data_IF_662037276845
#
_entry.id   IF_662037276845
#
_cell.length_a   1.000
_cell.length_b   1.000
_cell.length_c   1.000
_cell.angle_alpha   90.00
_cell.angle_beta   90.00
_cell.angle_gamma   90.00
#
_symmetry.space_group_name_H-M   'P 1'
#
loop_
_entity.id
_entity.type
_entity.pdbx_description
1 polymer ?
#
# COMPACT_ATOMS: atom_id res chain seq x y z
N UNK A 1 -1.03 34.59 -4.77
CA UNK A 1 -1.18 33.05 -5.11
C UNK A 1 -2.07 32.51 -4.37
N UNK A 2 -1.58 32.82 -3.15
CA UNK A 2 -2.35 31.46 -2.02
C UNK A 2 -3.70 32.18 -1.75
N UNK A 3 -3.62 33.56 -1.39
CA UNK A 3 -5.15 34.39 -1.61
C UNK A 3 -6.22 34.16 -2.31
N UNK A 4 -6.19 33.84 -3.33
CA UNK A 4 -6.72 33.65 -4.86
C UNK A 4 -7.20 32.07 -4.40
N UNK A 5 -6.48 31.70 -4.24
CA UNK A 5 -6.77 29.86 -4.29
C UNK A 5 -7.89 29.69 -3.34
N UNK A 6 -7.67 30.39 -2.17
CA UNK A 6 -8.59 30.74 -0.71
C UNK A 6 -9.81 31.08 -1.20
N UNK A 7 -9.90 32.63 -2.12
CA UNK A 7 -11.00 33.21 -2.69
C UNK A 7 -11.83 31.87 -3.27
N UNK A 8 -11.17 31.20 -4.25
CA UNK A 8 -12.11 30.35 -5.28
C UNK A 8 -12.16 29.26 -4.48
N UNK A 9 -11.61 28.99 -3.74
CA UNK A 9 -12.55 27.48 -2.22
C UNK A 9 -13.60 28.38 -1.48
N UNK A 10 -13.19 29.72 -1.38
CA UNK A 10 -14.69 30.34 -0.54
C UNK A 10 -15.84 29.73 -1.47
N UNK A 11 -15.68 30.78 -2.81
CA UNK A 11 -16.48 30.83 -3.69
C UNK A 11 -17.43 29.33 -4.05
N UNK A 12 -16.24 28.20 -4.27
CA UNK A 12 -16.75 27.02 -4.77
C UNK A 12 -17.72 26.54 -3.64
N UNK A 13 -17.59 26.79 -2.06
CA UNK A 13 -17.72 26.27 -0.86
C UNK A 13 -19.39 27.11 -1.02
N UNK A 14 -19.39 28.45 -1.62
CA UNK A 14 -20.87 29.00 -1.51
C UNK A 14 -21.85 28.72 -2.49
N UNK A 15 -21.00 28.15 -3.66
CA UNK A 15 -21.66 27.42 -4.55
C UNK A 15 -22.75 26.27 -4.80
N UNK A 16 -22.07 25.31 -4.01
CA UNK A 16 -21.96 24.19 -3.76
C UNK A 16 -23.63 24.43 -2.36
N UNK A 17 -23.39 25.23 -1.42
CA UNK A 17 -24.21 25.86 -0.31
C UNK A 17 -25.60 26.16 -1.33
N UNK A 18 -25.48 26.68 -2.07
CA UNK A 18 -26.15 27.80 -2.81
C UNK A 18 -27.53 26.97 -3.71
N UNK A 19 -26.25 25.70 -4.15
CA UNK A 19 -27.19 24.86 -5.20
C UNK A 19 -27.81 23.70 -4.62
N UNK A 20 -27.62 23.46 -3.31
CA UNK A 20 -28.04 22.55 -2.06
C UNK A 20 -29.43 23.33 -1.82
N UNK A 21 -29.51 24.64 -1.12
CA UNK A 21 -30.69 25.38 -0.99
C UNK A 21 -31.82 25.45 -2.36
N UNK A 22 -31.15 25.89 -3.73
CA UNK A 22 -32.13 25.51 -4.15
C UNK A 22 -32.70 24.86 -4.73
N UNK A 23 -31.89 23.52 -4.87
CA UNK A 23 -32.38 22.22 -5.01
C UNK A 23 -33.42 21.88 -4.11
N UNK A 24 -32.91 22.28 -2.51
CA UNK A 24 -34.21 21.89 -1.46
C UNK A 24 -35.47 22.35 -1.75
N UNK A 25 -35.59 23.76 -2.13
CA UNK A 25 -36.76 24.39 -2.12
C UNK A 25 -37.49 24.04 -3.55
N UNK A 26 -36.71 23.62 -4.63
CA UNK A 26 -37.16 23.64 -6.18
C UNK A 26 -37.28 21.58 -6.26
N UNK A 27 -36.86 20.92 -6.07
CA UNK A 27 -37.34 19.11 -6.15
C UNK A 27 -38.08 18.39 -5.06
N UNK A 28 -38.28 17.47 -5.64
CA UNK A 28 -39.56 16.69 -4.05
C UNK A 28 -38.31 15.80 -3.45
N UNK A 29 -38.56 15.87 -2.11
CA UNK A 29 -38.14 15.51 -1.18
C UNK A 29 -37.33 14.05 -1.60
N UNK A 30 -37.53 13.39 -2.15
CA UNK A 30 -36.82 11.98 -2.31
C UNK A 30 -35.51 11.98 -3.59
N UNK A 31 -35.89 12.96 -4.23
CA UNK A 31 -34.81 13.45 -5.36
C UNK A 31 -33.56 14.36 -4.65
N UNK A 32 -34.17 14.81 -3.88
CA UNK A 32 -33.37 16.15 -2.98
C UNK A 32 -32.20 15.23 -2.20
N UNK A 33 -32.78 14.06 -1.71
CA UNK A 33 -32.06 13.05 -0.84
C UNK A 33 -31.04 12.13 -1.60
N UNK A 34 -31.71 11.54 -2.93
CA UNK A 34 -31.43 11.33 -3.73
C UNK A 34 -29.39 11.69 -4.30
N UNK A 35 -29.61 13.15 -4.28
CA UNK A 35 -28.49 14.05 -4.97
C UNK A 35 -27.88 14.04 -3.60
N UNK A 36 -27.97 14.53 -2.25
CA UNK A 36 -27.27 14.54 -1.49
C UNK A 36 -26.83 12.85 -1.24
N UNK A 37 -27.28 12.13 -1.05
CA UNK A 37 -26.29 10.56 -1.40
C UNK A 37 -25.46 10.49 -2.74
N UNK A 38 -25.65 10.56 -3.83
CA UNK A 38 -25.12 10.94 -4.84
C UNK A 38 -23.58 11.62 -4.62
N UNK A 39 -23.74 13.09 -4.06
CA UNK A 39 -22.73 14.04 -4.05
C UNK A 39 -21.58 13.39 -2.63
N UNK A 40 -21.94 12.58 -1.94
CA UNK A 40 -21.58 12.07 -0.60
C UNK A 40 -20.88 10.91 -0.93
N UNK A 41 -21.31 10.24 -2.10
CA UNK A 41 -20.72 8.69 -2.70
C UNK A 41 -20.18 9.07 -3.42
N UNK A 42 -20.25 9.86 -4.56
CA UNK A 42 -19.02 9.76 -5.49
C UNK A 42 -17.51 9.93 -4.92
N UNK A 43 -17.21 11.43 -4.46
CA UNK A 43 -16.38 11.33 -3.84
C UNK A 43 -15.25 10.57 -2.87
N UNK A 44 -16.36 9.45 -2.10
CA UNK A 44 -15.84 8.93 -1.12
C UNK A 44 -15.68 7.39 -1.90
N UNK A 45 -16.29 6.97 -2.81
CA UNK A 45 -15.78 6.01 -3.60
C UNK A 45 -14.69 6.34 -4.44
N UNK A 46 -14.79 7.13 -5.17
CA UNK A 46 -13.30 8.53 -6.00
C UNK A 46 -11.69 7.73 -4.91
N UNK A 47 -11.78 8.18 -3.84
CA UNK A 47 -11.16 8.15 -2.77
C UNK A 47 -10.67 7.11 -2.41
N UNK A 48 -11.63 5.69 -2.02
CA UNK A 48 -11.80 4.47 -2.16
C UNK A 48 -11.00 3.90 -3.21
N UNK A 49 -11.32 4.19 -4.49
CA UNK A 49 -10.61 4.09 -5.31
C UNK A 49 -8.90 3.80 -5.79
N UNK A 50 -8.89 5.36 -5.59
CA UNK A 50 -7.44 6.45 -5.40
C UNK A 50 -6.52 5.35 -4.35
N UNK A 51 -7.31 5.15 -2.93
CA UNK A 51 -6.30 4.52 -2.26
C UNK A 51 -6.34 3.11 -2.58
N UNK A 52 -6.88 2.64 -3.04
CA UNK A 52 -6.60 0.98 -3.01
C UNK A 52 -5.98 1.04 -4.71
N UNK A 53 -5.74 1.75 -5.40
CA UNK A 53 -4.70 1.70 -6.90
C UNK A 53 -3.54 2.57 -6.35
N UNK A 54 -3.44 3.23 -5.12
CA UNK A 54 -2.43 3.66 -5.08
C UNK A 54 -1.36 2.68 -3.96
N UNK A 55 -1.94 1.46 -3.21
CA UNK A 55 -1.27 0.74 -2.40
C UNK A 55 -1.12 -0.40 -4.13
N UNK A 56 -1.69 -0.60 -4.35
CA UNK A 56 -1.45 -1.73 -5.79
C UNK A 56 -0.10 -1.50 -6.60
N UNK A 57 -0.28 -0.25 -6.68
CA UNK A 57 0.81 0.84 -7.14
C UNK A 57 2.26 0.56 -6.50
N UNK A 58 2.65 -0.23 -5.31
CA UNK A 58 3.44 -0.16 -4.56
C UNK A 58 4.39 -1.72 -4.99
N UNK A 59 3.62 -2.22 -5.79
CA UNK A 59 3.97 -3.68 -6.30
C UNK A 59 4.73 -3.71 -7.61
N UNK A 60 5.17 -4.45 -8.16
CA UNK A 60 5.86 -4.42 -9.15
C UNK A 60 4.38 -5.27 -9.97
N UNK A 61 4.24 -4.26 -11.73
CA UNK A 61 2.80 -5.04 -12.01
C UNK A 61 3.39 -6.69 -13.10
N UNK A 62 4.73 -7.05 -12.71
CA UNK A 62 4.65 -8.25 -13.58
C UNK A 62 4.29 -9.62 -12.05
N UNK A 63 4.00 -8.97 -11.49
CA UNK A 63 3.44 -9.95 -10.19
C UNK A 63 1.71 -9.85 -10.50
N UNK A 64 1.10 -9.15 -10.93
CA UNK A 64 -0.12 -9.33 -12.21
C UNK A 64 -1.51 -9.56 -10.58
N UNK A 65 -0.86 -9.33 -9.24
CA UNK A 65 -2.19 -8.59 -8.48
C UNK A 65 -3.01 -7.53 -8.90
N UNK A 66 -4.44 -8.28 -8.52
CA UNK A 66 -5.01 -6.96 -9.07
C UNK A 66 -6.08 -6.75 -7.23
N UNK A 67 -5.72 -7.62 -5.91
CA UNK A 67 -6.68 -7.40 -4.98
C UNK A 67 -5.62 -7.10 -3.72
N UNK A 68 -6.10 -6.52 -2.81
CA UNK A 68 -5.29 -6.82 -1.30
C UNK A 68 -5.95 -7.22 -0.45
N UNK A 69 -6.03 -8.64 0.17
CA UNK A 69 -6.26 -9.06 0.99
C UNK A 69 -6.00 -9.15 2.44
N UNK A 70 -5.12 -8.24 2.86
CA UNK A 70 -4.99 -7.56 4.28
C UNK A 70 -4.37 -6.26 4.06
N UNK A 71 -4.45 -5.08 4.90
CA UNK A 71 -3.77 -4.09 5.16
C UNK A 71 -3.64 -3.11 6.39
N UNK A 72 -2.77 -3.17 6.97
CA UNK A 72 -2.77 -2.41 8.24
C UNK A 72 -1.56 -1.30 7.97
N UNK A 73 -2.39 0.37 8.20
CA UNK A 73 -1.51 1.20 7.91
C UNK A 73 -2.30 2.34 8.90
N UNK A 74 -0.57 2.90 9.33
CA UNK A 74 -0.74 4.68 10.40
C UNK A 74 -0.12 5.19 10.12
N UNK A 75 -0.55 6.57 10.09
CA UNK A 75 0.56 8.15 9.93
C UNK A 75 0.13 8.82 11.32
N UNK A 76 1.41 8.90 11.55
CA UNK A 76 1.38 10.11 13.15
C UNK A 76 1.63 11.63 12.47
N UNK A 77 1.97 11.91 11.20
CA UNK A 77 1.85 13.03 10.60
C UNK A 77 1.30 13.26 9.40
N UNK A 78 0.98 14.75 9.10
CA UNK A 78 1.05 15.20 7.80
C UNK A 78 2.33 15.95 7.45
N UNK A 79 2.44 15.31 5.90
CA UNK A 79 3.54 16.18 5.28
C UNK A 79 4.72 15.53 5.36
N UNK A 80 5.56 16.62 4.66
CA UNK A 80 7.15 16.02 4.24
C UNK A 80 8.23 15.02 5.87
N UNK A 81 8.20 14.22 6.06
CA UNK A 81 8.69 13.83 7.01
C UNK A 81 7.94 13.40 8.55
N UNK A 82 6.53 13.09 7.79
CA UNK A 82 5.57 12.39 9.27
C UNK A 82 5.94 10.66 9.08
N UNK A 83 6.05 10.20 10.34
CA UNK A 83 6.13 8.89 10.73
C UNK A 83 4.85 7.86 10.08
N UNK A 84 5.01 7.06 8.96
CA UNK A 84 4.17 6.22 8.97
C UNK A 84 4.41 4.57 8.97
N UNK A 85 3.92 3.78 9.16
CA UNK A 85 4.51 2.38 9.38
C UNK A 85 3.09 1.50 8.78
N UNK A 86 3.57 0.79 7.97
CA UNK A 86 2.51 -0.06 7.29
C UNK A 86 3.16 -1.62 6.67
N UNK A 87 1.89 -2.71 6.35
CA UNK A 87 2.39 -3.72 6.04
C UNK A 87 0.80 -3.94 5.30
N UNK A 88 0.87 -4.75 4.07
CA UNK A 88 0.04 -4.99 2.90
C UNK A 88 0.38 -6.30 2.53
N UNK A 89 -0.79 -7.16 2.60
CA UNK A 89 -0.74 -8.51 2.05
C UNK A 89 -1.64 -8.24 0.72
N UNK A 90 -0.75 -9.22 -0.43
CA UNK A 90 -1.15 -9.31 -1.81
C UNK A 90 -1.52 -11.07 -1.93
N UNK A 91 -2.80 -10.88 -2.54
CA UNK A 91 -2.76 -12.45 -2.76
C UNK A 91 -2.09 -12.40 -4.59
N UNK A 92 -1.16 -13.58 -5.00
CA UNK A 92 -0.93 -14.16 -5.79
C UNK A 92 -1.83 -14.76 -6.74
N UNK A 93 -2.09 -14.71 -7.77
CA UNK A 93 -2.82 -15.85 -8.83
C UNK A 93 -1.60 -17.44 -8.82
N UNK A 94 -2.53 -18.62 -8.62
CA UNK A 94 -2.18 -19.63 -8.75
C UNK A 94 -0.70 -19.85 -10.11
N UNK A 95 -0.98 -19.29 -10.86
CA UNK A 95 -0.68 -19.25 -12.41
C UNK A 95 0.81 -18.36 -12.35
N UNK A 96 0.62 -17.49 -11.43
CA UNK A 96 1.95 -16.37 -11.30
C UNK A 96 2.56 -16.66 -9.73
N UNK A 97 2.06 -18.08 -8.95
CA UNK A 97 2.85 -18.68 -8.09
C UNK A 97 3.68 -19.69 -8.50
N UNK A 98 3.45 -20.57 -9.57
CA UNK A 98 3.80 -21.41 -10.36
C UNK A 98 4.84 -20.81 -11.31
N UNK A 99 4.88 -20.29 -11.90
CA UNK A 99 5.54 -19.65 -12.88
C UNK A 99 6.77 -18.80 -11.78
N UNK A 100 6.94 -18.22 -11.28
CA UNK A 100 7.74 -17.53 -9.71
C UNK A 100 8.80 -19.33 -9.38
N UNK A 101 7.71 -19.97 -9.25
CA UNK A 101 8.96 -21.32 -8.53
C UNK A 101 9.36 -21.98 -9.34
N UNK A 102 8.97 -21.59 -10.69
CA UNK A 102 9.74 -22.79 -11.90
C UNK A 102 10.64 -21.78 -12.13
N UNK A 103 10.91 -20.59 -12.58
CA UNK A 103 11.89 -19.71 -12.34
C UNK A 103 12.69 -19.39 -11.19
N UNK A 104 12.30 -19.75 -10.25
CA UNK A 104 13.08 -18.70 -9.31
C UNK A 104 13.93 -17.80 -9.00
N UNK A 105 14.88 -16.74 -8.77
CA UNK A 105 15.38 -15.82 -8.52
C UNK A 105 15.15 -15.26 -9.93
N UNK A 106 15.53 -15.97 -10.94
CA UNK A 106 15.68 -15.29 -12.67
C UNK A 106 14.62 -14.99 -13.04
N UNK A 107 13.07 -15.13 -12.57
CA UNK A 107 11.81 -14.19 -12.66
C UNK A 107 12.46 -12.84 -11.86
N UNK A 108 12.81 -12.68 -11.39
CA UNK A 108 12.79 -11.27 -10.92
C UNK A 108 13.72 -10.21 -12.02
N UNK A 109 14.68 -10.88 -12.23
CA UNK A 109 16.07 -10.47 -12.41
C UNK A 109 15.80 -9.78 -14.18
N UNK A 110 14.62 -10.38 -14.58
CA UNK A 110 13.72 -9.72 -15.93
C UNK A 110 12.41 -9.30 -15.88
N UNK A 111 12.17 -8.83 -14.77
CA UNK A 111 10.57 -8.12 -14.87
C UNK A 111 11.10 -6.79 -15.59
N UNK A 112 9.48 -6.89 -16.28
CA UNK A 112 9.12 -5.74 -17.30
C UNK A 112 8.95 -4.64 -16.35
N UNK A 113 8.99 -3.65 -17.38
CA UNK A 113 8.74 -2.26 -16.68
C UNK A 113 7.56 -2.05 -16.53
N UNK A 114 7.23 -1.51 -14.99
CA UNK A 114 5.74 -1.02 -15.01
C UNK A 114 4.74 -0.35 -16.08
N UNK A 115 3.75 -1.04 -16.40
CA UNK A 115 2.68 0.18 -16.70
C UNK A 115 2.51 1.55 -16.49
N UNK A 116 2.78 2.61 -16.88
CA UNK A 116 2.67 4.01 -16.18
C UNK A 116 4.03 4.44 -15.29
N UNK A 117 4.91 3.66 -15.53
CA UNK A 117 6.46 3.93 -14.90
C UNK A 117 6.84 5.81 -14.52
N UNK A 118 6.71 6.48 -15.67
CA UNK A 118 6.77 7.99 -15.07
C UNK A 118 6.45 8.53 -14.23
N UNK A 119 4.70 8.33 -13.80
CA UNK A 119 3.66 8.47 -13.32
C UNK A 119 3.87 7.97 -11.37
N UNK A 120 4.33 6.67 -11.36
CA UNK A 120 4.70 5.90 -9.98
C UNK A 120 6.02 6.22 -9.06
N UNK A 121 7.06 7.20 -9.90
CA UNK A 121 8.20 7.51 -9.27
C UNK A 121 8.88 6.02 -8.86
N UNK A 122 8.87 5.98 -7.76
CA UNK A 122 9.75 4.77 -6.81
C UNK A 122 8.96 3.47 -6.81
N UNK A 123 7.35 3.75 -6.55
CA UNK A 123 6.78 2.54 -6.72
C UNK A 123 6.11 1.69 -7.48
N UNK A 124 6.61 0.22 -7.02
CA UNK A 124 7.22 -0.91 -7.70
C UNK A 124 8.13 -1.14 -8.65
N UNK A 125 8.82 -0.17 -8.23
CA UNK A 125 10.64 -0.74 -8.43
C UNK A 125 11.29 -1.11 -7.68
N UNK A 126 11.77 -2.20 -8.05
CA UNK A 126 12.51 -3.33 -6.89
C UNK A 126 13.71 -3.48 -7.68
N UNK A 127 15.09 -3.30 -7.02
CA UNK A 127 16.05 -4.07 -7.70
C UNK A 127 16.75 -4.80 -6.59
N UNK A 128 17.81 -5.68 -7.26
CA UNK A 128 18.46 -6.23 -6.05
C UNK A 128 18.07 -7.35 -5.37
N UNK A 129 16.97 -8.23 -6.06
CA UNK A 129 16.46 -9.48 -5.61
C UNK A 129 17.42 -10.27 -5.18
N UNK A 130 17.15 -10.83 -3.47
CA UNK A 130 17.84 -11.98 -3.03
C UNK A 130 16.27 -12.89 -2.64
N UNK A 131 16.98 -14.13 -2.12
CA UNK A 131 16.30 -15.26 -2.05
C UNK A 131 16.33 -15.37 0.21
N UNK A 132 15.47 -15.44 0.09
CA UNK A 132 15.20 -15.64 1.90
C UNK A 132 15.55 -17.17 2.13
N UNK A 133 16.26 -16.86 3.38
CA UNK A 133 16.00 -16.10 4.54
C UNK A 133 16.32 -14.75 4.89
N UNK A 134 15.89 -13.58 5.24
CA UNK A 134 16.36 -12.60 5.36
C UNK A 134 17.19 -12.19 5.96
N UNK A 135 18.73 -11.32 5.55
CA UNK A 135 20.14 -11.18 6.34
C UNK A 135 19.88 -10.02 6.86
N UNK A 136 19.97 -10.39 8.26
CA UNK A 136 20.35 -8.93 9.11
C UNK A 136 21.69 -7.76 8.43
N UNK A 137 21.17 -6.63 8.37
CA UNK A 137 21.29 -5.87 7.12
C UNK A 137 21.46 -4.19 8.08
N UNK A 138 22.01 -3.04 7.77
CA UNK A 138 21.52 -1.83 8.35
C UNK A 138 20.26 -1.14 8.12
N UNK A 139 19.33 -2.32 7.24
CA UNK A 139 18.06 -2.00 6.82
C UNK A 139 17.25 -2.44 7.90
N UNK A 140 17.68 -3.71 8.59
CA UNK A 140 16.78 -4.31 9.50
C UNK A 140 17.95 -5.41 10.27
N UNK A 141 17.72 -5.11 11.26
CA UNK A 141 18.63 -5.70 12.57
C UNK A 141 17.29 -6.84 13.59
N UNK A 142 17.91 -7.49 14.22
CA UNK A 142 17.06 -7.75 15.01
C UNK A 142 17.21 -7.15 16.68
N UNK A 143 16.46 -7.28 17.22
CA UNK A 143 16.34 -6.97 18.79
C UNK A 143 17.10 -7.75 19.38
N UNK A 144 17.97 -7.78 20.38
CA UNK A 144 18.42 -8.45 21.69
C UNK A 144 18.86 -9.65 21.21
N UNK A 145 19.93 -10.07 21.11
CA UNK A 145 20.85 -10.87 20.63
C UNK A 145 20.27 -12.40 19.92
N UNK A 146 18.53 -12.07 19.49
CA UNK A 146 17.81 -12.97 18.49
C UNK A 146 18.36 -13.15 17.49
N UNK A 147 18.35 -14.68 16.75
CA UNK A 147 19.02 -15.34 15.36
C UNK A 147 17.83 -14.86 14.50
N UNK A 148 16.89 -14.77 14.58
CA UNK A 148 15.57 -14.48 13.80
C UNK A 148 15.21 -13.16 13.53
N UNK A 149 14.95 -12.77 12.92
CA UNK A 149 14.05 -11.52 11.98
C UNK A 149 12.33 -11.45 12.50
N UNK A 150 12.16 -10.37 13.05
CA UNK A 150 11.02 -10.31 13.64
C UNK A 150 10.22 -8.86 12.45
N UNK A 151 9.29 -9.21 12.23
CA UNK A 151 8.68 -8.12 11.52
C UNK A 151 7.96 -6.78 11.77
N UNK A 152 8.00 -6.99 13.82
CA UNK A 152 8.05 -5.72 14.26
C UNK A 152 9.49 -4.52 14.39
N UNK A 153 10.38 -5.79 14.58
CA UNK A 153 11.70 -5.09 14.17
C UNK A 153 11.93 -4.22 13.33
N UNK A 154 11.74 -4.26 11.98
CA UNK A 154 11.51 -3.47 10.98
C UNK A 154 10.22 -2.52 11.19
N UNK A 155 9.47 -2.55 10.96
CA UNK A 155 7.81 -2.10 11.07
C UNK A 155 8.15 -0.61 12.10
N UNK A 156 8.04 -0.99 13.36
CA UNK A 156 8.45 -0.20 14.42
C UNK A 156 9.76 0.18 14.80
N UNK A 157 10.88 0.25 13.59
CA UNK A 157 12.26 0.81 14.13
C UNK A 157 12.29 1.86 14.19
N UNK A 158 11.07 3.10 13.96
CA UNK A 158 11.09 4.33 14.52
C UNK A 158 10.18 4.74 15.65
N UNK A 159 9.88 3.76 16.44
CA UNK A 159 9.41 4.15 17.50
C UNK A 159 7.49 4.05 17.61
N UNK A 160 7.31 4.26 15.85
CA UNK A 160 5.80 3.89 15.48
C UNK A 160 5.27 2.16 15.42
N UNK A 161 4.62 2.15 15.85
CA UNK A 161 3.91 0.81 15.75
C UNK A 161 2.71 0.60 15.76
N UNK A 162 2.00 0.28 14.87
CA UNK A 162 0.65 -0.74 14.11
C UNK A 162 0.37 -1.71 15.17
N UNK A 163 -0.91 -2.19 15.08
CA UNK A 163 -1.65 -3.54 15.42
C UNK A 163 -2.00 -4.24 14.40
N UNK A 164 -0.88 -5.39 14.43
CA UNK A 164 -1.09 -6.19 12.85
C UNK A 164 -1.73 -7.35 13.83
N UNK A 165 -2.48 -7.93 12.98
CA UNK A 165 -3.35 -9.73 13.23
C UNK A 165 -2.28 -10.23 13.52
N UNK A 166 -2.67 -11.20 14.34
CA UNK A 166 -1.31 -11.87 14.76
C UNK A 166 -1.07 -12.79 13.75
N UNK A 167 -2.28 -13.80 13.23
CA UNK A 167 -1.88 -14.86 12.36
C UNK A 167 -1.19 -13.94 11.48
N UNK A 168 -0.91 -12.64 10.89
CA UNK A 168 -0.38 -12.16 9.53
C UNK A 168 1.29 -11.65 10.42
N UNK A 169 1.35 -11.69 11.50
CA UNK A 169 2.52 -11.81 12.28
C UNK A 169 3.13 -13.05 12.36
N UNK A 170 2.47 -14.18 12.63
CA UNK A 170 3.17 -15.52 12.55
C UNK A 170 3.64 -15.89 11.03
N UNK A 171 2.60 -15.40 9.89
CA UNK A 171 2.51 -15.58 8.62
C UNK A 171 4.24 -14.77 8.20
N UNK A 172 3.92 -13.84 8.50
CA UNK A 172 4.63 -13.09 7.76
C UNK A 172 6.31 -13.51 8.51
N UNK A 173 6.72 -13.28 9.69
CA UNK A 173 7.68 -14.01 10.43
C UNK A 173 8.20 -14.88 10.02
N UNK A 174 7.12 -16.02 10.18
CA UNK A 174 7.61 -17.57 9.16
C UNK A 174 8.12 -17.16 7.66
N UNK A 175 7.46 -16.53 7.27
CA UNK A 175 8.07 -16.20 5.50
C UNK A 175 8.99 -15.76 5.57
N UNK A 176 9.44 -14.45 6.42
CA UNK A 176 11.26 -13.70 5.96
C UNK A 176 12.51 -14.78 6.40
N UNK A 177 11.99 -15.45 7.54
CA UNK A 177 12.84 -16.48 8.33
C UNK A 177 12.97 -18.03 7.46
N UNK A 178 12.58 -18.13 6.48
CA UNK A 178 12.55 -19.16 5.81
C UNK A 178 12.97 -19.64 4.24
N UNK A 179 13.60 -20.49 3.51
CA UNK A 179 13.63 -21.16 2.38
C UNK A 179 12.40 -20.58 1.15
N UNK A 180 12.36 -20.12 -0.08
CA UNK A 180 11.73 -20.31 -1.13
C UNK A 180 10.84 -19.17 -1.16
N UNK A 181 11.23 -18.17 -0.65
CA UNK A 181 10.96 -16.41 -0.72
C UNK A 181 11.84 -15.88 -1.58
N UNK A 182 11.10 -14.66 -1.95
CA UNK A 182 11.97 -13.62 -2.63
C UNK A 182 11.85 -11.98 -2.19
N UNK A 183 13.24 -11.50 -1.62
CA UNK A 183 12.67 -10.64 -1.40
C UNK A 183 13.00 -8.81 -2.43
N UNK A 184 13.22 -7.97 -2.08
CA UNK A 184 14.09 -6.55 -2.15
C UNK A 184 13.64 -5.58 -1.43
N UNK A 185 14.56 -4.69 -1.46
CA UNK A 185 14.20 -2.95 -0.69
C UNK A 185 14.05 -2.24 -1.66
N UNK A 186 12.97 -1.59 -1.84
CA UNK A 186 12.63 -0.37 -2.30
C UNK A 186 13.04 0.63 -2.11
N UNK A 187 12.77 2.28 -2.67
CA UNK A 187 12.93 2.84 -1.95
C UNK A 187 12.65 3.45 -0.12
N UNK A 188 11.01 3.14 -0.13
CA UNK A 188 10.73 3.11 0.78
C UNK A 188 9.96 1.99 2.26
N UNK A 189 10.19 1.02 1.46
CA UNK A 189 10.16 -0.14 2.13
C UNK A 189 10.30 -1.33 1.30
N UNK A 190 10.31 -2.71 2.34
CA UNK A 190 10.38 -3.94 2.22
C UNK A 190 9.36 -5.08 0.90
N UNK A 191 9.63 -5.40 -0.11
CA UNK A 191 8.51 -6.44 -0.82
C UNK A 191 9.54 -7.78 -0.53
N UNK A 192 8.27 -8.54 -0.30
CA UNK A 192 9.05 -10.07 0.01
C UNK A 192 7.69 -10.94 -0.77
N UNK A 193 8.20 -11.89 -1.72
CA UNK A 193 6.91 -13.06 -2.48
C UNK A 193 7.44 -14.09 -2.27
N UNK A 194 6.11 -14.36 -1.90
CA UNK A 194 6.05 -16.13 -1.25
C UNK A 194 5.31 -16.89 -1.50
N UNK A 195 5.90 -17.70 -3.18
CA UNK A 195 5.21 -18.63 -4.51
C UNK A 195 4.39 -19.70 -3.56
N UNK A 196 4.78 -20.61 -2.48
CA UNK A 196 4.52 -21.14 -1.88
C UNK A 196 3.24 -21.03 -1.09
N UNK A 197 3.41 -19.30 -0.66
CA UNK A 197 1.61 -19.44 0.63
C UNK A 197 1.10 -18.13 -0.78
N UNK A 198 1.19 -18.40 -1.81
CA UNK A 198 0.41 -17.48 -2.95
C UNK A 198 0.73 -16.11 -2.47
N UNK A 199 1.57 -15.32 -1.81
CA UNK A 199 0.98 -14.30 -1.26
C UNK A 199 2.25 -13.47 -1.76
N UNK A 200 2.12 -12.10 -1.51
CA UNK A 200 3.62 -10.89 -1.23
C UNK A 200 2.91 -9.86 -0.03
N UNK A 201 3.70 -10.25 0.78
CA UNK A 201 4.14 -9.33 1.55
C UNK A 201 4.95 -7.58 1.26
N UNK A 202 4.49 -6.39 1.55
CA UNK A 202 5.24 -5.05 1.50
C UNK A 202 4.94 -4.55 2.96
N UNK A 203 5.99 -4.40 3.01
CA UNK A 203 6.01 -2.93 4.68
C UNK A 203 6.87 -2.68 4.34
N UNK A 204 6.47 -1.37 5.57
CA UNK A 204 7.40 0.08 4.85
C UNK A 204 7.28 0.80 6.54
N UNK A 205 8.19 1.92 6.71
CA UNK A 205 8.12 2.62 8.00
C UNK A 205 9.30 3.65 7.41
N UNK A 206 8.85 4.79 7.83
CA UNK A 206 9.71 6.30 7.81
C UNK A 206 8.98 7.18 8.04
#
# INVERSE_FOLDING_TARGET
MVYLILIALLLILAAIIGGFIYAYKNISLPYFVLLLFIFIAIPLGSFKIYERNLMLSYIPDALDVNSISYSEEESWGGGPGGNEAGIIVYPLSEKMSENISSRGIEFFKYLPPNKNHKNRKWRGNYENWLETPIKSSAHWKPKENKRMLEIYDYICAYGFCIDIKPEIVEEANSIVNSEGSYYAYGRIGLIVVCPRRKLVLYFYNG
#
